data_IF_348830807864
#
_entry.id   IF_348830807864
#
_cell.length_a   1.000
_cell.length_b   1.000
_cell.length_c   1.000
_cell.angle_alpha   90.00
_cell.angle_beta   90.00
_cell.angle_gamma   90.00
#
_symmetry.space_group_name_H-M   'P 1'
#
loop_
_entity.id
_entity.type
_entity.pdbx_description
1 polymer ?
#
# COMPACT_ATOMS: atom_id res chain seq x y z
N UNK A 1 31.30 -7.24 -30.16
CA UNK A 1 31.06 -6.32 -30.31
C UNK A 1 29.43 -6.61 -30.90
N UNK A 2 28.66 -8.10 -31.34
CA UNK A 2 27.48 -8.02 -31.82
C UNK A 2 26.61 -9.07 -30.91
N UNK A 3 26.98 -9.81 -29.74
CA UNK A 3 25.84 -10.66 -29.14
C UNK A 3 25.25 -9.54 -27.97
N UNK A 4 25.53 -8.67 -27.79
CA UNK A 4 24.84 -7.90 -26.55
C UNK A 4 23.94 -7.36 -26.90
N UNK A 5 23.39 -7.03 -28.07
CA UNK A 5 22.00 -6.16 -28.82
C UNK A 5 21.04 -7.58 -28.27
N UNK A 6 20.84 -8.83 -27.88
CA UNK A 6 20.03 -9.48 -28.11
C UNK A 6 19.11 -10.15 -26.99
N UNK A 7 19.81 -9.54 -25.80
CA UNK A 7 19.02 -9.05 -23.92
C UNK A 7 18.55 -8.38 -23.87
N UNK A 8 17.97 -6.81 -24.70
CA UNK A 8 16.90 -5.83 -24.39
C UNK A 8 15.83 -5.84 -24.84
N UNK A 9 15.60 -7.40 -26.43
CA UNK A 9 14.54 -6.88 -26.58
C UNK A 9 13.00 -7.46 -25.67
N UNK A 10 13.38 -6.21 -24.24
CA UNK A 10 11.52 -6.39 -23.67
C UNK A 10 10.44 -5.35 -24.65
N UNK A 11 10.77 -5.76 -26.16
CA UNK A 11 9.69 -4.65 -26.74
C UNK A 11 8.22 -5.39 -26.50
N UNK A 12 7.99 -5.50 -25.29
CA UNK A 12 6.34 -6.00 -24.84
C UNK A 12 5.74 -3.98 -24.93
N UNK A 13 5.44 -4.29 -26.65
CA UNK A 13 4.56 -2.53 -26.73
C UNK A 13 3.96 -1.60 -25.69
N UNK A 14 5.14 -0.81 -25.52
CA UNK A 14 4.35 0.33 -25.06
C UNK A 14 3.22 0.82 -25.72
N UNK A 15 2.21 0.80 -26.57
CA UNK A 15 1.23 1.38 -27.13
C UNK A 15 1.58 2.94 -27.23
N UNK A 16 2.03 4.22 -28.02
CA UNK A 16 2.25 5.07 -27.04
C UNK A 16 0.97 5.93 -26.93
N UNK A 17 -0.36 5.39 -27.34
CA UNK A 17 -1.23 5.67 -26.91
C UNK A 17 -1.92 5.22 -25.45
N UNK A 18 -0.93 4.84 -24.55
CA UNK A 18 -1.29 4.49 -23.21
C UNK A 18 -0.92 5.72 -22.58
N UNK A 19 0.45 6.65 -22.67
CA UNK A 19 0.58 7.51 -22.51
C UNK A 19 -0.18 8.97 -22.57
N UNK A 20 -0.69 8.89 -23.73
CA UNK A 20 -1.49 9.89 -24.06
C UNK A 20 -2.91 9.81 -22.93
N UNK A 21 -3.59 9.15 -22.62
CA UNK A 21 -4.77 8.57 -21.97
C UNK A 21 -4.38 8.62 -20.16
N UNK A 22 -2.84 8.67 -19.69
CA UNK A 22 -2.32 9.36 -18.85
C UNK A 22 -2.44 10.94 -18.57
N UNK A 23 -2.28 11.60 -19.78
CA UNK A 23 -2.28 13.24 -19.93
C UNK A 23 -3.59 13.70 -20.04
N UNK A 24 -4.49 12.70 -20.72
CA UNK A 24 -5.98 13.03 -20.44
C UNK A 24 -6.17 13.09 -19.18
N UNK A 25 -5.92 11.70 -18.40
CA UNK A 25 -6.62 11.96 -16.53
C UNK A 25 -5.77 12.67 -15.39
N UNK A 26 -5.05 13.30 -16.20
CA UNK A 26 -4.09 14.07 -15.56
C UNK A 26 -3.27 13.69 -14.43
N UNK A 27 -2.65 12.61 -14.47
CA UNK A 27 -2.29 11.23 -13.86
C UNK A 27 -1.74 10.21 -14.78
N UNK A 28 -0.26 9.44 -13.86
CA UNK A 28 -0.65 7.88 -14.51
C UNK A 28 -1.13 7.02 -13.66
N UNK A 29 -1.33 6.41 -15.17
CA UNK A 29 -2.48 5.22 -14.52
C UNK A 29 -1.59 3.98 -15.49
N UNK A 30 -0.92 2.91 -14.44
CA UNK A 30 -0.19 1.77 -14.48
C UNK A 30 0.94 1.70 -15.41
N UNK A 31 0.99 3.20 -15.98
CA UNK A 31 2.55 3.55 -16.88
C UNK A 31 3.68 3.30 -16.06
N UNK A 32 4.16 1.95 -16.54
CA UNK A 32 5.82 1.09 -15.67
C UNK A 32 7.13 1.96 -15.38
N UNK A 33 7.46 2.18 -16.66
CA UNK A 33 8.52 2.74 -17.27
C UNK A 33 7.98 4.08 -17.83
N UNK A 34 8.51 5.09 -17.04
CA UNK A 34 8.45 6.18 -17.33
C UNK A 34 10.01 7.11 -18.11
N UNK A 35 10.50 7.45 -19.25
CA UNK A 35 11.34 8.20 -19.97
C UNK A 35 11.19 9.60 -19.04
N UNK A 36 12.09 9.83 -19.24
CA UNK A 36 12.36 11.30 -18.50
C UNK A 36 11.90 12.60 -18.74
N UNK A 37 11.33 12.57 -20.33
CA UNK A 37 10.14 13.45 -20.82
C UNK A 37 8.63 13.51 -20.46
N UNK A 38 8.73 12.05 -20.38
CA UNK A 38 6.79 11.62 -19.86
C UNK A 38 7.25 12.07 -18.37
N UNK A 39 8.21 11.84 -16.83
CA UNK A 39 8.25 12.10 -16.46
C UNK A 39 8.16 13.77 -15.74
N UNK A 40 9.15 14.39 -16.49
CA UNK A 40 8.61 15.84 -16.76
C UNK A 40 7.41 16.46 -17.05
N UNK A 41 6.55 15.82 -17.86
CA UNK A 41 5.40 16.37 -18.25
C UNK A 41 4.17 15.69 -17.26
N UNK A 42 4.50 14.34 -16.61
CA UNK A 42 3.86 14.27 -15.85
C UNK A 42 3.66 15.34 -14.70
N UNK A 43 4.82 15.57 -14.21
CA UNK A 43 5.08 16.79 -12.64
C UNK A 43 4.59 17.78 -13.21
N UNK A 44 4.23 18.30 -14.43
CA UNK A 44 3.88 19.41 -14.63
C UNK A 44 2.33 19.29 -14.49
N UNK A 45 1.72 17.97 -14.75
CA UNK A 45 0.09 17.97 -15.24
C UNK A 45 -0.25 17.55 -13.67
N UNK A 46 0.63 17.30 -12.83
CA UNK A 46 -0.21 16.75 -11.43
C UNK A 46 0.12 18.31 -10.62
N UNK A 47 1.50 18.88 -10.93
CA UNK A 47 1.08 20.50 -10.31
C UNK A 47 -0.12 21.38 -10.60
N UNK A 48 -0.28 21.18 -11.97
CA UNK A 48 -1.48 22.12 -12.32
C UNK A 48 -2.77 21.60 -12.05
N UNK A 49 -3.03 20.22 -11.64
CA UNK A 49 -3.96 19.58 -11.23
C UNK A 49 -3.81 20.30 -9.18
N UNK A 50 -3.29 20.11 -8.66
CA UNK A 50 -2.92 20.24 -7.53
C UNK A 50 -3.48 21.91 -7.57
N UNK A 51 -2.70 22.94 -8.28
CA UNK A 51 -2.94 24.62 -8.11
C UNK A 51 -4.32 24.61 -8.41
N UNK A 52 -5.18 24.08 -9.54
CA UNK A 52 -6.30 24.18 -9.67
C UNK A 52 -7.31 23.79 -8.52
N UNK A 53 -7.04 22.46 -7.72
CA UNK A 53 -7.97 22.02 -6.75
C UNK A 53 -7.82 23.27 -5.66
N UNK A 54 -6.17 23.57 -5.45
CA UNK A 54 -6.08 24.35 -4.51
C UNK A 54 -6.62 26.22 -4.58
N UNK A 55 -7.15 26.29 -5.53
CA UNK A 55 -7.84 27.59 -6.33
C UNK A 55 -9.09 27.81 -5.98
N UNK A 56 -9.56 26.02 -6.02
CA UNK A 56 -10.58 26.17 -5.97
C UNK A 56 -11.62 26.39 -7.20
N UNK A 57 -11.03 26.25 -8.05
CA UNK A 57 -11.57 26.83 -9.74
C UNK A 57 -12.85 26.07 -10.29
N UNK A 58 -13.09 25.29 -9.65
CA UNK A 58 -14.48 24.13 -10.76
C UNK A 58 -15.67 24.63 -9.71
N UNK A 59 -16.41 25.58 -10.74
CA UNK A 59 -17.99 25.67 -10.56
C UNK A 59 -18.32 24.73 -9.89
N UNK A 60 -19.35 24.38 -8.25
CA UNK A 60 -19.60 23.62 -7.54
C UNK A 60 -20.98 22.56 -8.39
N UNK A 61 -21.32 23.23 -8.96
CA UNK A 61 -22.31 22.58 -10.39
C UNK A 61 -21.90 21.14 -11.14
N UNK A 62 -20.52 21.39 -11.97
CA UNK A 62 -20.56 19.86 -12.39
C UNK A 62 -19.55 19.45 -11.82
N UNK A 63 -18.77 19.60 -10.82
CA UNK A 63 -17.60 18.53 -10.20
C UNK A 63 -18.14 17.20 -9.69
N UNK A 64 -19.48 17.37 -9.57
CA UNK A 64 -19.55 15.45 -9.55
C UNK A 64 -19.61 14.64 -10.40
N UNK A 65 -19.96 15.29 -11.96
CA UNK A 65 -20.20 14.85 -12.75
C UNK A 65 -18.93 14.92 -13.25
N UNK A 66 -17.65 15.80 -13.53
CA UNK A 66 -16.16 15.87 -13.65
C UNK A 66 -15.95 14.58 -12.88
N UNK A 67 -16.20 14.49 -11.61
CA UNK A 67 -15.43 13.14 -10.71
C UNK A 67 -16.01 11.86 -11.09
N UNK A 68 -17.27 11.38 -11.70
CA UNK A 68 -17.86 10.87 -12.44
C UNK A 68 -17.11 10.35 -13.37
N UNK A 69 -17.27 11.01 -14.83
CA UNK A 69 -16.52 10.77 -15.58
C UNK A 69 -14.79 10.54 -15.89
N UNK A 70 -13.63 10.93 -14.87
CA UNK A 70 -12.58 10.75 -14.57
C UNK A 70 -12.45 9.33 -13.86
N UNK A 71 -13.64 9.20 -12.96
CA UNK A 71 -13.85 7.65 -12.54
C UNK A 71 -13.98 6.77 -13.71
N UNK A 72 -15.07 6.78 -14.52
CA UNK A 72 -15.45 5.56 -15.56
C UNK A 72 -14.59 5.69 -16.21
N UNK A 73 -13.82 7.14 -16.91
CA UNK A 73 -12.42 6.82 -17.48
C UNK A 73 -11.33 6.17 -17.08
N UNK A 74 -11.20 5.81 -16.06
CA UNK A 74 -9.81 4.96 -14.91
C UNK A 74 -9.90 3.81 -15.20
N UNK A 75 -11.17 2.97 -14.53
CA UNK A 75 -11.87 1.86 -14.08
C UNK A 75 -11.67 0.92 -15.40
N UNK A 76 -11.80 1.32 -16.34
CA UNK A 76 -11.37 0.66 -17.69
C UNK A 76 -10.10 0.27 -18.17
N UNK A 77 -9.46 1.10 -18.04
CA UNK A 77 -7.74 1.13 -17.63
C UNK A 77 -7.03 0.15 -16.60
N UNK A 78 -8.29 0.17 -15.58
CA UNK A 78 -7.58 -1.33 -14.29
C UNK A 78 -7.81 -2.24 -14.73
N UNK A 79 -8.95 -2.57 -15.73
CA UNK A 79 -9.73 -3.86 -15.82
C UNK A 79 -9.18 -4.85 -17.37
N UNK A 80 -8.69 -4.10 -18.17
CA UNK A 80 -7.92 -4.31 -19.61
C UNK A 80 -8.83 -4.03 -20.79
N UNK A 81 -9.39 -2.77 -20.31
CA UNK A 81 -10.02 -1.90 -21.46
C UNK A 81 -12.15 -2.24 -21.51
N UNK A 82 -12.60 -2.64 -20.40
CA UNK A 82 -13.46 -3.06 -20.14
C UNK A 82 -14.63 -1.92 -20.35
N UNK A 83 -15.57 -2.45 -21.20
CA UNK A 83 -16.88 -1.25 -21.78
C UNK A 83 -17.72 -1.37 -19.96
N UNK A 84 -17.30 -0.16 -19.04
CA UNK A 84 -17.84 -0.58 -17.26
C UNK A 84 -19.37 0.77 -18.03
N UNK A 85 -19.06 1.68 -18.93
CA UNK A 85 -20.42 1.96 -19.18
C UNK A 85 -21.59 1.24 -19.95
N UNK A 86 -21.10 -0.06 -20.55
CA UNK A 86 -22.43 -1.00 -21.12
C UNK A 86 -22.78 -1.95 -20.05
N UNK A 87 -21.67 -1.95 -18.99
CA UNK A 87 -21.97 -3.25 -18.09
C UNK A 87 -22.64 -2.35 -17.33
N UNK A 88 -22.98 -0.98 -17.22
CA UNK A 88 -23.98 -0.26 -16.54
C UNK A 88 -25.25 0.05 -17.26
N UNK A 89 -25.43 0.12 -18.81
CA UNK A 89 -26.33 0.18 -19.31
C UNK A 89 -27.47 -1.36 -19.01
N UNK A 90 -26.48 -2.55 -19.06
CA UNK A 90 -27.16 -3.82 -19.06
C UNK A 90 -27.84 -4.17 -17.89
N UNK A 91 -27.99 -3.52 -16.55
CA UNK A 91 -28.38 -3.58 -15.21
C UNK A 91 -29.14 -2.23 -15.06
N UNK A 92 -30.43 -2.62 -14.72
CA UNK A 92 -31.24 -1.83 -14.39
C UNK A 92 -31.08 -0.59 -12.82
N UNK A 93 -29.80 -1.15 -11.97
CA UNK A 93 -28.79 -0.38 -11.22
C UNK A 93 -28.03 0.11 -11.17
N UNK A 94 -28.27 2.02 -10.82
CA UNK A 94 -27.81 2.85 -10.86
C UNK A 94 -25.94 2.85 -10.41
N UNK A 95 -26.00 2.27 -9.19
CA UNK A 95 -24.56 2.09 -9.22
C UNK A 95 -24.70 1.17 -7.34
N UNK A 96 -24.26 0.14 -6.99
CA UNK A 96 -23.28 -0.34 -6.49
C UNK A 96 -22.17 -1.86 -6.37
N UNK A 97 -23.36 -2.74 -6.79
CA UNK A 97 -22.60 -4.11 -5.99
C UNK A 97 -22.13 -5.03 -7.24
N UNK A 98 -22.16 -4.74 -8.71
CA UNK A 98 -21.59 -5.27 -9.26
C UNK A 98 -20.39 -4.59 -10.17
N UNK A 99 -20.05 -3.30 -9.51
CA UNK A 99 -19.11 -3.35 -10.97
C UNK A 99 -17.01 -3.13 -10.03
N UNK A 100 -17.25 -3.12 -9.30
CA UNK A 100 -16.01 -3.21 -8.87
C UNK A 100 -15.55 -4.41 -8.37
N UNK A 101 -16.80 -5.06 -8.52
CA UNK A 101 -16.99 -7.09 -7.59
C UNK A 101 -16.39 -8.01 -8.94
N UNK A 102 -17.65 -7.56 -10.07
CA UNK A 102 -17.73 -8.46 -11.00
C UNK A 102 -16.44 -8.59 -11.76
N UNK A 103 -15.45 -7.58 -12.15
CA UNK A 103 -14.07 -7.78 -12.30
C UNK A 103 -13.04 -8.28 -11.82
N UNK A 104 -13.13 -8.23 -10.93
CA UNK A 104 -12.18 -8.53 -9.87
C UNK A 104 -12.59 -10.75 -10.14
N UNK A 105 -13.87 -11.09 -9.68
CA UNK A 105 -13.58 -12.47 -10.03
C UNK A 105 -13.55 -13.01 -11.94
N UNK A 106 -12.74 -12.37 -12.40
CA UNK A 106 -12.93 -12.43 -13.95
C UNK A 106 -11.50 -13.43 -13.73
N UNK A 107 -11.16 -14.40 -14.18
CA UNK A 107 -10.07 -15.81 -14.86
C UNK A 107 -9.03 -14.62 -14.49
N UNK A 108 -8.65 -13.42 -15.81
CA UNK A 108 -7.60 -13.03 -16.37
C UNK A 108 -7.69 -11.91 -15.70
N UNK A 109 -7.96 -11.07 -14.21
CA UNK A 109 -8.22 -10.29 -13.47
C UNK A 109 -7.29 -10.75 -12.33
N UNK A 110 -7.48 -12.25 -11.60
CA UNK A 110 -7.22 -12.79 -10.36
C UNK A 110 -5.74 -12.89 -10.19
N UNK A 111 -5.09 -13.08 -11.52
CA UNK A 111 -4.07 -13.69 -11.69
C UNK A 111 -2.85 -11.86 -11.57
N UNK A 112 -3.19 -11.51 -11.93
CA UNK A 112 -2.96 -10.08 -11.49
C UNK A 112 -3.08 -10.08 -10.10
N UNK A 113 -4.35 -9.62 -9.51
CA UNK A 113 -4.91 -9.67 -8.19
C UNK A 113 -3.62 -10.35 -6.59
N UNK A 114 -3.09 -11.74 -7.52
CA UNK A 114 -2.86 -12.51 -6.49
C UNK A 114 -0.54 -12.26 -6.79
N UNK A 115 -0.81 -11.31 -7.68
CA UNK A 115 0.75 -10.76 -8.17
C UNK A 115 1.21 -12.39 -8.69
N UNK A 116 0.39 -13.02 -9.32
CA UNK A 116 1.52 -14.05 -10.50
C UNK A 116 1.63 -13.52 -11.88
N UNK A 117 1.30 -12.33 -12.12
CA UNK A 117 1.54 -11.95 -13.27
C UNK A 117 0.97 -10.58 -13.78
N UNK A 118 2.16 -9.73 -14.37
CA UNK A 118 2.12 -7.95 -14.15
C UNK A 118 1.21 -7.19 -15.02
N UNK A 119 0.32 -7.84 -16.35
CA UNK A 119 -0.47 -7.62 -16.69
C UNK A 119 -1.57 -7.94 -17.71
N UNK A 120 -2.43 -7.50 -17.71
CA UNK A 120 -3.75 -8.27 -18.40
C UNK A 120 -3.58 -9.06 -19.63
N UNK A 121 -2.83 -8.29 -20.75
CA UNK A 121 -2.48 -8.81 -21.84
C UNK A 121 -1.92 -10.09 -21.43
N UNK A 122 -0.68 -9.99 -20.35
CA UNK A 122 0.18 -11.11 -20.32
C UNK A 122 -0.68 -12.16 -19.77
N UNK A 123 -2.06 -11.98 -18.06
CA UNK A 123 -2.31 -12.77 -18.71
C UNK A 123 -3.04 -13.81 -19.26
N UNK A 124 -3.75 -13.01 -20.30
CA UNK A 124 -4.44 -13.61 -21.31
C UNK A 124 -4.31 -14.77 -21.72
N UNK A 125 -2.65 -14.38 -22.58
CA UNK A 125 -1.42 -14.91 -23.06
C UNK A 125 -1.60 -16.91 -22.70
N UNK A 126 -1.27 -17.24 -21.32
CA UNK A 126 -1.10 -18.31 -21.13
C UNK A 126 -2.70 -19.23 -20.83
N UNK A 127 -3.76 -17.79 -20.58
CA UNK A 127 -5.04 -18.79 -20.67
C UNK A 127 -5.33 -18.95 -22.02
N UNK A 128 -4.56 -18.50 -22.81
CA UNK A 128 -5.44 -18.75 -24.09
C UNK A 128 -4.71 -20.08 -24.93
N UNK A 129 -3.40 -20.08 -24.07
CA UNK A 129 -2.25 -21.10 -24.64
C UNK A 129 -2.63 -22.40 -23.57
N UNK A 130 -3.68 -22.12 -22.62
CA UNK A 130 -4.16 -22.97 -21.83
C UNK A 130 -2.91 -23.84 -21.10
N UNK A 131 -1.99 -22.91 -20.97
CA UNK A 131 -1.11 -23.02 -19.38
C UNK A 131 -1.60 -22.72 -17.82
N UNK A 132 -3.03 -22.20 -17.93
CA UNK A 132 -3.14 -21.86 -16.16
C UNK A 132 -4.76 -22.94 -16.42
N UNK A 133 -4.60 -23.76 -15.24
CA UNK A 133 -6.15 -24.61 -14.89
C UNK A 133 -6.62 -24.19 -13.74
N UNK A 134 -8.37 -24.54 -14.30
CA UNK A 134 -9.08 -24.43 -12.80
C UNK A 134 -9.44 -25.48 -12.37
N UNK A 135 -9.13 -26.18 -10.93
CA UNK A 135 -10.35 -27.32 -10.36
C UNK A 135 -9.33 -28.69 -11.40
N UNK A 136 -8.05 -28.58 -11.92
CA UNK A 136 -7.41 -29.26 -12.45
C UNK A 136 -7.84 -29.68 -14.25
N UNK A 137 -8.83 -28.80 -14.47
CA UNK A 137 -9.31 -28.84 -15.49
C UNK A 137 -9.03 -27.63 -16.57
N UNK A 138 -8.65 -27.35 -17.99
CA UNK A 138 -8.13 -26.49 -18.76
C UNK A 138 -8.99 -25.76 -19.47
N UNK A 139 -8.93 -24.60 -18.73
CA UNK A 139 -10.24 -23.06 -19.09
C UNK A 139 -9.12 -22.11 -20.39
N UNK A 140 -9.59 -22.01 -21.15
CA UNK A 140 -9.38 -20.99 -22.44
C UNK A 140 -9.77 -19.83 -22.10
N UNK A 141 -11.11 -20.17 -21.49
CA UNK A 141 -11.94 -18.70 -21.60
C UNK A 141 -11.39 -17.52 -20.40
N UNK A 142 -10.86 -16.45 -20.90
CA UNK A 142 -10.01 -15.43 -20.28
C UNK A 142 -10.97 -14.79 -19.60
N UNK A 143 -12.45 -14.42 -19.69
CA UNK A 143 -13.61 -13.78 -19.53
C UNK A 143 -14.21 -14.77 -17.98
N UNK A 144 -14.07 -15.99 -18.32
CA UNK A 144 -14.99 -16.64 -16.98
C UNK A 144 -14.97 -16.22 -15.66
N UNK A 145 -16.22 -16.09 -14.91
CA UNK A 145 -16.27 -16.07 -13.51
C UNK A 145 -15.88 -16.79 -12.70
N UNK A 146 -14.75 -17.11 -11.80
CA UNK A 146 -14.62 -17.91 -10.55
C UNK A 146 -15.13 -17.60 -9.39
N UNK A 147 -15.88 -19.34 -9.17
CA UNK A 147 -16.94 -19.21 -7.67
C UNK A 147 -16.10 -19.19 -6.62
N UNK A 148 -16.59 -19.43 -5.86
CA UNK A 148 -15.43 -19.55 -4.79
C UNK A 148 -15.47 -21.15 -4.31
N UNK A 149 -14.37 -21.51 -3.62
CA UNK A 149 -13.62 -22.70 -3.74
C UNK A 149 -12.90 -22.85 -5.29
N UNK A 150 -12.86 -22.34 -5.78
CA UNK A 150 -12.12 -22.93 -7.23
C UNK A 150 -10.71 -22.76 -7.10
N UNK A 151 -9.78 -23.95 -7.39
CA UNK A 151 -8.49 -23.83 -7.40
C UNK A 151 -7.97 -23.51 -8.80
N UNK A 152 -7.01 -22.10 -8.87
CA UNK A 152 -6.18 -22.19 -9.68
C UNK A 152 -4.66 -22.39 -9.60
N UNK A 153 -4.43 -23.48 -10.67
CA UNK A 153 -2.94 -23.73 -10.71
C UNK A 153 -2.42 -23.28 -12.25
N UNK A 154 -1.16 -23.22 -12.56
CA UNK A 154 -0.27 -23.36 -13.20
C UNK A 154 0.06 -24.94 -13.72
N UNK A 155 -0.26 -25.46 -15.01
CA UNK A 155 0.50 -26.66 -15.40
C UNK A 155 1.74 -26.56 -15.03
N UNK A 156 2.29 -28.02 -14.48
CA UNK A 156 3.43 -28.04 -13.51
C UNK A 156 4.88 -27.95 -14.18
N UNK A 157 5.12 -27.90 -15.53
CA UNK A 157 6.16 -27.17 -16.44
C UNK A 157 6.17 -25.95 -16.60
N UNK A 158 5.43 -25.08 -16.82
CA UNK A 158 5.14 -23.55 -16.34
C UNK A 158 5.16 -22.97 -14.75
N UNK A 159 5.05 -23.83 -13.80
CA UNK A 159 4.55 -23.91 -12.96
C UNK A 159 5.66 -23.45 -11.53
N UNK A 160 6.71 -24.31 -12.30
CA UNK A 160 8.88 -24.81 -11.63
C UNK A 160 8.98 -23.11 -12.64
N UNK A 161 8.82 -22.72 -13.69
CA UNK A 161 9.31 -21.91 -14.42
C UNK A 161 9.20 -20.18 -13.82
N UNK A 162 7.50 -19.93 -13.75
CA UNK A 162 7.19 -18.70 -13.20
C UNK A 162 7.51 -18.89 -11.76
N UNK A 163 7.13 -20.12 -11.05
CA UNK A 163 7.63 -19.69 -9.37
C UNK A 163 9.03 -19.16 -9.11
N UNK A 164 9.98 -19.36 -9.74
CA UNK A 164 10.94 -18.81 -10.01
C UNK A 164 11.00 -17.22 -10.25
N UNK A 165 10.49 -17.20 -11.25
CA UNK A 165 10.02 -15.48 -11.94
C UNK A 165 9.21 -14.60 -11.12
N UNK A 166 7.76 -14.92 -10.53
CA UNK A 166 7.30 -14.59 -9.25
C UNK A 166 7.91 -14.37 -8.12
N UNK A 167 8.66 -15.16 -7.68
CA UNK A 167 9.37 -14.98 -6.41
C UNK A 167 10.98 -13.63 -6.50
N UNK A 168 11.59 -13.88 -7.50
CA UNK A 168 12.49 -12.28 -8.43
C UNK A 168 11.45 -10.93 -8.92
N UNK A 169 10.52 -11.44 -9.23
CA UNK A 169 9.72 -10.00 -9.30
C UNK A 169 9.30 -9.58 -8.02
N UNK A 170 8.75 -10.03 -6.82
CA UNK A 170 8.72 -9.93 -5.94
C UNK A 170 9.29 -9.28 -5.01
N UNK A 171 10.89 -9.70 -5.11
CA UNK A 171 12.36 -9.23 -4.21
C UNK A 171 12.86 -7.83 -5.48
N UNK A 172 12.66 -8.09 -6.40
CA UNK A 172 13.24 -6.88 -7.16
C UNK A 172 12.48 -5.56 -7.49
N UNK A 173 10.74 -5.49 -7.46
CA UNK A 173 9.78 -4.61 -7.77
C UNK A 173 9.62 -4.13 -6.46
N UNK A 174 9.64 -4.95 -5.34
CA UNK A 174 8.97 -4.60 -4.03
C UNK A 174 10.06 -4.12 -3.53
N UNK A 175 11.27 -4.60 -3.23
CA UNK A 175 12.19 -4.35 -2.18
C UNK A 175 13.20 -3.62 -2.40
N UNK A 176 13.65 -3.70 -3.98
CA UNK A 176 14.79 -2.85 -4.92
C UNK A 176 14.42 -1.64 -5.32
N UNK A 177 12.90 -1.52 -6.01
CA UNK A 177 12.69 -0.12 -6.82
C UNK A 177 11.52 0.53 -6.06
N UNK A 178 10.33 -0.17 -5.38
CA UNK A 178 9.72 0.47 -4.53
C UNK A 178 9.93 0.64 -2.92
N UNK A 179 10.71 -0.05 -2.35
CA UNK A 179 11.29 0.41 -1.09
C UNK A 179 11.98 1.52 -1.15
N UNK A 180 13.31 0.47 -1.35
CA UNK A 180 14.61 1.48 -1.90
C UNK A 180 14.80 2.62 -2.50
N UNK A 181 13.94 2.42 -3.89
CA UNK A 181 14.25 4.02 -4.88
C UNK A 181 13.51 5.14 -4.38
N UNK A 182 12.67 4.59 -3.18
CA UNK A 182 12.17 5.97 -2.84
C UNK A 182 12.93 6.99 -1.76
N UNK A 183 13.23 5.81 -0.65
CA UNK A 183 14.15 6.28 0.55
C UNK A 183 15.00 7.35 0.07
N UNK A 184 15.73 6.49 -0.79
CA UNK A 184 17.51 7.15 -1.54
C UNK A 184 17.02 8.22 -2.79
N UNK A 185 16.03 8.96 -2.76
CA UNK A 185 16.12 9.87 -4.29
C UNK A 185 16.97 11.28 -3.92
N UNK A 186 18.17 11.32 -3.22
CA UNK A 186 19.14 12.21 -2.80
C UNK A 186 19.84 11.21 -4.13
N UNK A 187 20.72 12.54 -4.86
CA UNK A 187 21.40 11.37 -5.93
C UNK A 187 22.79 11.42 -4.94
N UNK A 188 23.32 10.25 -5.45
CA UNK A 188 24.84 9.68 -4.97
C UNK A 188 24.77 8.65 -5.95
N UNK A 189 26.10 8.98 -6.69
CA UNK A 189 26.95 8.28 -7.82
C UNK A 189 26.95 6.67 -7.67
N UNK A 190 27.57 6.79 -6.16
CA UNK A 190 27.32 5.20 -5.07
C UNK A 190 26.79 4.52 -5.18
N UNK A 191 24.98 4.74 -5.60
CA UNK A 191 24.10 4.32 -5.89
C UNK A 191 23.60 3.22 -6.53
N UNK A 192 24.29 3.83 -7.75
CA UNK A 192 24.57 2.48 -9.02
C UNK A 192 24.82 1.19 -8.81
N UNK A 193 26.10 0.92 -7.96
CA UNK A 193 26.97 -0.18 -7.67
C UNK A 193 25.94 -0.65 -6.68
N UNK A 194 25.25 -0.25 -5.38
CA UNK A 194 24.75 -0.48 -4.70
C UNK A 194 23.70 -1.48 -5.18
N UNK A 195 22.72 -0.59 -6.01
CA UNK A 195 21.55 -1.14 -7.11
C UNK A 195 22.56 -2.37 -7.43
N UNK A 196 23.05 -2.34 -8.68
CA UNK A 196 23.40 -3.81 -9.31
C UNK A 196 24.24 -4.95 -8.15
N UNK A 197 24.99 -4.55 -6.95
CA UNK A 197 25.29 -5.55 -6.14
C UNK A 197 24.18 -6.37 -5.35
N UNK A 198 22.50 -5.73 -4.56
CA UNK A 198 21.34 -6.03 -4.00
C UNK A 198 20.75 -6.80 -5.53
N UNK A 199 20.81 -6.74 -7.06
CA UNK A 199 20.23 -7.32 -8.07
C UNK A 199 21.30 -8.45 -8.17
N UNK A 200 22.38 -8.37 -8.18
CA UNK A 200 23.39 -10.11 -7.63
C UNK A 200 23.12 -11.11 -7.07
N UNK A 201 23.39 -10.28 -5.38
CA UNK A 201 22.51 -10.87 -3.97
C UNK A 201 21.07 -11.42 -4.56
N UNK A 202 20.40 -10.69 -4.95
CA UNK A 202 18.82 -10.93 -5.33
C UNK A 202 18.34 -12.27 -6.31
N UNK A 203 19.60 -12.52 -7.08
CA UNK A 203 20.27 -13.47 -8.24
C UNK A 203 19.93 -15.22 -7.58
N UNK A 204 20.24 -15.15 -6.22
CA UNK A 204 21.01 -16.37 -5.85
C UNK A 204 19.78 -16.60 -4.30
N UNK A 205 19.43 -17.76 -4.10
CA UNK A 205 18.41 -18.09 -2.87
C UNK A 205 19.67 -17.92 -1.97
N UNK A 206 20.68 -18.05 -1.58
CA UNK A 206 21.94 -17.85 -0.36
C UNK A 206 21.68 -16.09 -0.57
N UNK A 207 22.10 -15.28 -1.42
CA UNK A 207 22.21 -14.16 -1.06
C UNK A 207 21.10 -13.10 -0.96
N UNK A 208 19.77 -14.06 -1.57
CA UNK A 208 18.46 -13.67 -1.15
C UNK A 208 18.51 -13.49 0.81
N UNK A 209 18.67 -14.88 1.25
CA UNK A 209 18.38 -15.22 2.78
C UNK A 209 19.39 -14.31 3.69
N UNK A 210 20.88 -13.87 2.95
CA UNK A 210 21.70 -13.30 3.74
C UNK A 210 21.05 -11.12 3.67
N UNK A 211 20.37 -10.91 1.94
CA UNK A 211 19.64 -9.86 2.29
C UNK A 211 18.72 -9.87 3.02
N UNK A 212 17.72 -10.96 3.38
CA UNK A 212 16.34 -10.62 4.34
C UNK A 212 17.13 -10.48 5.93
N UNK A 213 18.30 -11.01 6.20
CA UNK A 213 18.31 -11.13 7.89
C UNK A 213 20.18 -9.62 7.78
N UNK A 214 19.77 -8.74 6.68
CA UNK A 214 20.54 -7.51 6.48
C UNK A 214 20.15 -6.82 7.82
N UNK A 215 20.98 -6.15 8.77
CA UNK A 215 20.58 -4.88 9.77
C UNK A 215 20.11 -3.79 8.61
N UNK A 216 19.87 -3.29 7.64
CA UNK A 216 19.57 -2.41 6.53
C UNK A 216 17.89 -2.65 6.66
N UNK A 217 17.56 -3.86 6.20
CA UNK A 217 16.20 -3.70 6.23
C UNK A 217 15.63 -4.02 7.68
N UNK A 218 16.22 -4.63 8.15
CA UNK A 218 15.79 -4.65 10.04
C UNK A 218 15.50 -3.27 10.48
N UNK A 219 16.09 -2.43 9.74
CA UNK A 219 16.52 -0.66 10.23
C UNK A 219 15.05 -0.19 9.55
N UNK A 220 15.09 -0.28 8.08
CA UNK A 220 13.51 -0.21 7.24
C UNK A 220 12.31 -1.11 7.96
N UNK A 221 12.24 -2.00 8.34
CA UNK A 221 11.34 -2.27 9.08
C UNK A 221 10.82 -1.93 10.32
N UNK A 222 11.66 -1.11 11.09
CA UNK A 222 11.01 -0.41 12.00
C UNK A 222 10.91 0.74 12.05
N UNK A 223 11.35 1.57 10.75
CA UNK A 223 10.89 3.04 10.45
C UNK A 223 9.69 2.86 9.56
N UNK A 224 9.24 1.88 8.89
CA UNK A 224 8.12 1.70 8.53
C UNK A 224 6.77 1.32 9.54
N UNK A 225 6.98 0.43 10.80
CA UNK A 225 6.94 0.17 11.95
C UNK A 225 5.93 1.96 12.14
N UNK A 226 7.00 2.41 12.21
CA UNK A 226 6.78 3.77 12.91
C UNK A 226 5.68 5.00 11.81
N UNK A 227 6.64 4.82 10.85
CA UNK A 227 5.58 5.49 10.13
C UNK A 227 3.61 4.86 9.98
N UNK A 228 3.45 3.53 10.46
CA UNK A 228 2.20 2.95 10.18
C UNK A 228 1.36 3.72 11.50
N UNK A 229 2.30 3.49 12.91
CA UNK A 229 1.65 3.88 14.49
C UNK A 229 1.99 5.13 14.10
N UNK A 230 2.32 6.14 13.17
CA UNK A 230 2.16 7.82 12.85
C UNK A 230 0.62 7.78 12.21
N UNK A 231 0.60 6.89 11.13
CA UNK A 231 -0.78 7.13 10.43
C UNK A 231 -1.67 6.68 11.65
N UNK A 232 -1.84 5.90 12.59
CA UNK A 232 -2.63 5.10 13.57
C UNK A 232 -3.24 6.34 13.85
N UNK A 233 -2.15 7.07 15.18
CA UNK A 233 -2.56 7.74 15.60
C UNK A 233 -3.39 9.89 15.13
N UNK A 234 -3.11 9.65 13.63
CA UNK A 234 -3.89 10.47 13.13
C UNK A 234 -5.82 10.27 13.45
N UNK A 235 -6.13 9.22 13.58
CA UNK A 235 -7.39 8.28 13.61
C UNK A 235 -7.67 8.43 14.92
N UNK A 236 -7.03 8.70 16.27
CA UNK A 236 -6.75 9.34 17.82
C UNK A 236 -6.86 7.66 18.37
N UNK A 237 -5.98 6.69 17.69
CA UNK A 237 -5.34 5.81 18.52
C UNK A 237 -5.11 5.87 19.73
N UNK A 238 -3.94 7.20 19.64
CA UNK A 238 -3.24 7.58 21.12
C UNK A 238 -4.37 7.95 22.29
N UNK A 239 -5.78 8.56 22.02
CA UNK A 239 -7.09 8.53 22.83
C UNK A 239 -7.44 6.84 23.11
N UNK A 240 -7.64 6.39 22.53
CA UNK A 240 -7.96 4.70 22.94
C UNK A 240 -6.87 4.61 23.72
N UNK A 241 -5.46 4.04 23.15
CA UNK A 241 -4.38 4.02 24.22
C UNK A 241 -4.89 4.55 25.35
N UNK A 242 -4.73 5.93 25.69
CA UNK A 242 -4.91 6.93 27.35
C UNK A 242 -6.39 6.32 27.54
N UNK A 243 -7.32 6.40 27.06
CA UNK A 243 -8.59 5.55 27.79
C UNK A 243 -8.11 4.16 28.29
N UNK A 244 -7.65 3.15 27.74
CA UNK A 244 -7.23 2.11 28.16
C UNK A 244 -6.38 1.90 29.45
N UNK A 245 -5.32 3.07 29.13
CA UNK A 245 -4.21 2.92 30.09
C UNK A 245 -4.61 4.43 31.52
N UNK A 246 -5.92 4.25 31.39
CA UNK A 246 -6.54 5.28 32.38
C UNK A 246 -6.13 5.65 33.71
N UNK A 247 -6.09 4.10 34.91
CA UNK A 247 -5.89 3.95 35.74
C UNK A 247 -4.50 4.29 35.96
N UNK A 248 -3.41 3.69 35.28
CA UNK A 248 -2.14 3.73 35.40
C UNK A 248 -1.63 5.33 35.13
N UNK A 249 -2.12 6.08 34.19
CA UNK A 249 -1.79 7.65 34.21
C UNK A 249 -2.55 8.42 35.53
N UNK A 250 -3.47 8.05 35.57
CA UNK A 250 -3.80 8.40 37.61
C UNK A 250 -3.54 7.99 38.39
N UNK A 251 -2.46 6.70 38.40
CA UNK A 251 -1.84 6.10 39.15
C UNK A 251 -0.24 7.05 39.64
N UNK A 252 0.48 7.53 37.94
CA UNK A 252 1.42 7.59 38.51
C UNK A 252 1.10 9.73 38.91
N UNK A 253 0.37 9.91 38.33
CA UNK A 253 -0.03 11.51 38.98
C UNK A 253 -0.31 11.62 40.60
N UNK A 254 -0.99 10.26 40.83
CA UNK A 254 -1.30 10.06 42.55
C UNK A 254 0.10 9.98 43.06
N UNK A 255 0.58 9.26 42.65
CA UNK A 255 1.85 9.01 43.17
C UNK A 255 3.09 10.34 43.43
N UNK A 256 3.38 10.99 42.03
CA UNK A 256 3.62 12.07 42.03
C UNK A 256 3.35 13.30 43.39
N UNK A 257 2.02 13.27 43.46
CA UNK A 257 1.44 13.87 44.13
C UNK A 257 1.46 14.08 46.20
N UNK A 258 1.44 12.60 45.99
CA UNK A 258 1.63 12.02 47.50
C UNK A 258 2.91 12.32 48.02
N UNK A 259 3.79 11.82 46.75
CA UNK A 259 4.89 12.07 47.28
C UNK A 259 5.64 13.28 47.47
N UNK A 260 5.20 13.92 46.76
CA UNK A 260 5.49 16.45 46.74
C UNK A 260 4.82 15.90 48.18
N UNK A 261 3.66 15.61 48.75
CA UNK A 261 3.00 16.39 49.93
C UNK A 261 3.60 15.71 51.11
N UNK A 262 3.74 14.11 51.03
CA UNK A 262 4.47 13.44 51.92
C UNK A 262 5.50 13.65 52.58
N UNK A 263 6.97 14.46 51.48
CA UNK A 263 7.93 14.67 51.16
C UNK A 263 8.11 16.31 52.06
N UNK A 264 7.03 16.90 51.58
CA UNK A 264 7.35 18.50 52.06
C UNK A 264 7.00 18.66 53.42
N UNK A 265 5.88 17.94 53.96
CA UNK A 265 5.16 18.30 55.10
C UNK A 265 6.03 17.31 56.21
N UNK A 266 6.94 16.29 56.17
CA UNK A 266 7.98 15.88 56.97
C UNK A 266 8.97 16.80 57.20
N UNK A 267 9.63 17.39 56.19
CA UNK A 267 10.76 18.57 56.62
C UNK A 267 10.58 19.76 57.57
N UNK A 268 9.17 19.84 57.81
CA UNK A 268 8.69 20.76 58.94
C UNK A 268 9.14 20.07 60.11
N UNK A 269 8.54 18.88 60.41
CA UNK A 269 8.47 18.27 61.73
C UNK A 269 9.60 18.22 62.63
N UNK A 270 10.72 17.55 61.67
CA UNK A 270 11.62 16.62 61.85
C UNK A 270 13.31 16.55 61.76
N UNK A 271 13.78 17.68 62.80
CA UNK A 271 15.03 18.22 62.57
C UNK A 271 16.04 17.60 62.68
N UNK A 272 16.21 16.33 63.11
CA UNK A 272 17.11 15.61 63.78
C UNK A 272 17.14 14.16 63.44
N UNK A 273 17.21 13.99 61.98
CA UNK A 273 17.65 12.28 61.20
C UNK A 273 18.03 12.66 59.93
N UNK A 274 18.98 11.79 59.73
CA UNK A 274 20.04 11.82 58.31
C UNK A 274 18.56 11.72 57.34
N UNK A 275 19.05 12.73 56.41
CA UNK A 275 18.11 12.51 55.13
C UNK A 275 18.68 11.61 54.20
N UNK A 276 17.59 10.49 54.37
CA UNK A 276 18.07 9.59 52.79
C UNK A 276 17.65 9.87 51.67
N UNK A 277 19.01 9.84 50.84
CA UNK A 277 19.56 10.76 49.36
C UNK A 277 18.38 10.11 48.62
N UNK A 278 17.54 9.57 48.62
CA UNK A 278 16.21 8.84 47.54
C UNK A 278 15.32 9.52 47.35
N UNK A 279 14.55 10.92 48.28
CA UNK A 279 13.79 11.62 48.05
C UNK A 279 14.01 12.90 46.91
N UNK A 280 15.31 13.13 46.53
CA UNK A 280 15.09 13.85 44.68
C UNK A 280 15.27 12.57 43.95
N UNK A 281 15.67 11.62 43.86
CA UNK A 281 15.47 10.34 43.06
C UNK A 281 14.34 9.73 42.41
N UNK A 282 13.64 9.69 43.72
CA UNK A 282 11.95 9.37 43.43
C UNK A 282 11.33 10.30 42.71
N UNK A 283 11.68 11.92 43.36
CA UNK A 283 10.45 12.82 42.35
C UNK A 283 11.28 12.88 40.85
N UNK A 284 12.40 12.83 40.54
CA UNK A 284 12.82 12.93 39.46
C UNK A 284 12.63 11.95 38.45
N UNK A 285 12.28 10.71 39.08
CA UNK A 285 11.70 9.38 38.16
C UNK A 285 10.15 9.61 38.27
N UNK A 286 9.91 10.12 39.34
CA UNK A 286 8.04 9.89 39.18
C UNK A 286 8.23 11.04 37.90
N UNK A 287 8.66 12.27 37.79
CA UNK A 287 7.97 13.36 36.85
C UNK A 287 8.80 12.99 35.60
N UNK A 288 9.66 12.85 35.28
CA UNK A 288 10.25 11.96 34.03
C UNK A 288 9.44 10.88 33.21
N UNK A 289 8.85 9.60 34.62
CA UNK A 289 8.21 8.78 34.18
C UNK A 289 6.49 9.64 33.82
N UNK A 290 5.88 10.57 34.33
CA UNK A 290 5.10 10.98 34.48
C UNK A 290 4.35 12.06 32.84
N UNK A 291 5.59 12.53 32.78
CA UNK A 291 6.14 13.69 31.44
C UNK A 291 6.10 12.88 30.25
N UNK A 292 6.56 11.62 30.31
CA UNK A 292 6.65 10.82 29.27
C UNK A 292 5.72 10.12 28.82
N UNK A 293 4.94 9.83 29.89
CA UNK A 293 3.65 9.19 29.49
C UNK A 293 2.74 10.36 29.05
N UNK A 294 2.78 11.62 29.98
CA UNK A 294 1.08 12.53 29.02
C UNK A 294 2.29 12.81 27.34
N UNK A 295 3.15 12.74 27.10
CA UNK A 295 3.84 13.13 25.64
C UNK A 295 3.58 11.95 24.98
N UNK A 296 4.04 10.56 25.67
CA UNK A 296 3.70 9.25 24.69
C UNK A 296 1.95 9.46 24.48
N UNK A 297 1.27 9.45 25.52
CA UNK A 297 -0.39 9.56 24.90
C UNK A 297 -1.04 11.02 24.65
N UNK A 298 -0.29 11.99 24.70
CA UNK A 298 -1.21 13.33 24.04
C UNK A 298 -0.44 14.02 23.19
N UNK A 299 1.02 13.35 22.27
CA UNK A 299 1.33 14.11 20.96
C UNK A 299 0.65 14.11 19.70
N UNK A 300 0.36 15.36 19.77
CA UNK A 300 -0.34 15.52 18.76
C UNK A 300 0.27 15.24 17.15
N UNK A 301 -0.52 14.43 16.55
CA UNK A 301 -0.10 14.23 14.91
C UNK A 301 0.77 15.31 14.26
N UNK A 302 2.13 15.18 14.24
CA UNK A 302 2.85 15.49 13.61
C UNK A 302 3.18 15.42 11.91
N UNK A 303 2.61 15.56 11.16
CA UNK A 303 2.70 15.15 9.51
C UNK A 303 3.56 16.13 8.89
N UNK A 304 4.82 15.57 8.84
CA UNK A 304 6.10 16.78 7.82
C UNK A 304 6.93 15.60 7.09
N UNK A 305 6.30 14.42 6.79
CA UNK A 305 6.35 13.60 5.40
C UNK A 305 6.52 14.22 4.46
N UNK A 306 7.78 13.91 3.47
CA UNK A 306 7.81 14.81 2.23
C UNK A 306 7.17 13.45 0.85
N UNK A 307 7.47 12.27 1.33
CA UNK A 307 6.41 11.43 0.31
C UNK A 307 6.09 10.21 1.63
N UNK A 308 5.21 10.07 0.69
CA UNK A 308 4.68 8.37 1.10
C UNK A 308 4.67 7.21 -0.38
N UNK A 309 5.21 5.88 0.56
CA UNK A 309 5.07 4.82 0.20
C UNK A 309 3.55 3.81 -0.34
N UNK A 310 3.30 3.56 -1.06
CA UNK A 310 2.17 2.88 -0.92
C UNK A 310 2.62 1.52 -0.57
N UNK A 311 1.98 0.53 0.47
CA UNK A 311 1.71 -0.72 0.89
C UNK A 311 1.64 -1.12 -0.60
N UNK A 312 2.17 -2.64 -1.15
CA UNK A 312 1.13 -3.52 -1.87
C UNK A 312 -0.09 -4.18 -1.20
N UNK A 313 -0.89 -4.49 -1.41
CA UNK A 313 -1.93 -5.21 -0.92
C UNK A 313 -2.13 -6.56 -1.56
N UNK A 314 -1.92 -7.41 -0.37
CA UNK A 314 -2.17 -9.14 -1.13
C UNK A 314 -3.72 -9.46 -1.16
N UNK A 315 -3.90 -9.82 -1.76
CA UNK A 315 -5.41 -10.81 -1.47
C UNK A 315 -6.00 -11.70 -0.44
N UNK A 316 -5.41 -11.81 0.54
CA UNK A 316 -4.96 -12.05 1.74
C UNK A 316 -6.37 -12.16 2.38
N UNK A 317 -7.68 -11.34 2.33
CA UNK A 317 -8.71 -11.81 2.25
C UNK A 317 -9.54 -12.43 1.68
N UNK A 318 -9.63 -13.14 0.75
CA UNK A 318 -9.97 -14.07 -0.65
C UNK A 318 -9.33 -14.75 -0.80
N UNK A 319 -8.01 -15.05 -0.90
CA UNK A 319 -7.36 -16.45 -1.76
C UNK A 319 -6.50 -17.34 -1.12
N UNK A 320 -6.25 -17.41 -0.92
CA UNK A 320 -5.17 -18.54 -0.35
C UNK A 320 -3.83 -19.14 -1.57
N UNK A 321 -2.70 -18.76 -1.12
CA UNK A 321 -1.83 -18.78 -2.24
C UNK A 321 -0.66 -19.10 -2.04
N UNK A 322 -0.11 -20.22 -3.09
CA UNK A 322 1.06 -21.33 -2.66
C UNK A 322 1.48 -20.61 -3.72
N UNK A 323 2.89 -19.35 -3.32
CA UNK A 323 4.27 -18.91 -4.07
C UNK A 323 5.05 -20.09 -4.42
N UNK A 324 5.42 -21.12 -3.70
CA UNK A 324 6.13 -22.04 -4.20
C UNK A 324 5.77 -22.88 -5.32
N UNK A 325 4.71 -23.17 -5.91
CA UNK A 325 4.03 -23.81 -6.87
C UNK A 325 2.40 -22.79 -7.09
N UNK A 326 2.52 -22.05 -8.09
CA UNK A 326 1.60 -20.97 -8.52
C UNK A 326 0.10 -21.62 -8.36
N UNK A 327 -0.64 -21.80 -7.17
CA UNK A 327 -1.79 -22.33 -6.65
C UNK A 327 -1.94 -21.58 -5.88
N UNK A 328 -3.37 -21.17 -6.10
CA UNK A 328 -4.26 -20.52 -5.21
C UNK A 328 -5.65 -20.87 -5.87
N UNK A 329 -6.24 -21.00 -4.35
CA UNK A 329 -7.67 -21.27 -4.03
C UNK A 329 -8.27 -19.86 -3.75
N UNK A 330 -9.55 -19.68 -4.42
CA UNK A 330 -10.53 -18.69 -4.15
C UNK A 330 -11.15 -18.73 -3.17
N UNK A 331 -11.17 -18.62 -2.13
CA UNK A 331 -11.85 -19.32 -0.53
C UNK A 331 -12.76 -18.11 -0.56
N UNK A 332 -12.90 -16.51 -0.68
CA UNK A 332 -14.04 -15.93 -0.33
C UNK A 332 -14.52 -15.00 -1.29
N UNK A 333 -15.47 -13.96 -1.33
CA UNK A 333 -15.42 -12.87 -2.30
C UNK A 333 -14.96 -11.69 -2.22
N UNK A 334 -14.07 -11.17 -3.30
CA UNK A 334 -13.37 -9.94 -3.00
C UNK A 334 -14.59 -8.68 -2.15
N UNK A 335 -13.84 -8.00 -1.39
CA UNK A 335 -14.04 -7.02 -0.60
C UNK A 335 -13.69 -5.97 -1.39
N UNK A 336 -15.04 -4.76 -1.11
CA UNK A 336 -14.54 -2.72 -2.06
C UNK A 336 -13.44 -2.22 -0.99
N UNK A 337 -13.30 -2.93 0.20
CA UNK A 337 -12.20 -1.70 1.12
C UNK A 337 -10.76 -2.06 0.96
N UNK A 338 -10.64 -3.55 0.10
CA UNK A 338 -9.16 -4.29 -0.49
C UNK A 338 -8.92 -4.40 -1.90
N UNK A 339 -9.91 -3.51 -2.52
CA UNK A 339 -9.57 -3.38 -4.07
C UNK A 339 -8.75 -1.94 -4.29
N UNK A 340 -7.42 -2.84 -4.95
CA UNK A 340 -6.24 -1.43 -5.11
C UNK A 340 -6.78 -0.43 -6.09
N UNK A 341 -7.91 0.50 -5.71
CA UNK A 341 -8.02 1.30 -6.54
C UNK A 341 -6.72 2.46 -6.38
N UNK A 342 -6.51 3.13 -7.33
CA UNK A 342 -5.53 4.18 -7.58
C UNK A 342 -6.63 5.28 -7.63
N UNK A 343 -7.08 5.12 -6.94
CA UNK A 343 -8.41 6.31 -7.07
C UNK A 343 -8.54 6.41 -5.91
N UNK A 344 -9.11 7.96 -5.16
CA UNK A 344 -9.08 8.30 -3.53
C UNK A 344 -10.35 7.82 -3.50
N UNK A 345 -10.46 7.05 -2.40
CA UNK A 345 -11.68 6.83 -1.70
C UNK A 345 -13.15 7.81 -1.70
N UNK A 346 -13.28 9.23 -1.66
CA UNK A 346 -14.10 10.05 -1.62
C UNK A 346 -14.36 10.11 -3.60
N UNK A 347 -13.91 9.69 -4.50
CA UNK A 347 -14.42 9.88 -5.88
C UNK A 347 -14.53 8.63 -6.33
N UNK A 348 -14.35 7.74 -5.87
CA UNK A 348 -15.31 6.59 -6.55
C UNK A 348 -16.48 6.17 -4.99
N UNK A 349 -16.84 7.09 -3.88
CA UNK A 349 -17.55 6.98 -3.42
C UNK A 349 -19.00 8.29 -4.07
N UNK A 350 -18.50 8.74 -5.00
CA UNK A 350 -19.48 9.31 -5.69
C UNK A 350 -20.80 8.32 -6.57
N UNK A 351 -20.27 7.71 -7.56
CA UNK A 351 -20.29 6.01 -8.12
C UNK A 351 -20.79 5.47 -7.45
N UNK A 352 -19.87 4.63 -6.70
CA UNK A 352 -20.18 4.10 -5.37
C UNK A 352 -21.28 3.95 -4.52
N UNK A 353 -21.71 5.11 -4.14
CA UNK A 353 -22.61 5.31 -2.79
C UNK A 353 -21.79 4.22 -1.44
N UNK A 354 -20.98 4.03 -1.25
CA UNK A 354 -20.64 2.62 -0.07
C UNK A 354 -20.62 3.53 1.35
N UNK A 355 -21.13 2.94 2.23
CA UNK A 355 -20.89 2.79 3.67
C UNK A 355 -19.62 3.94 4.35
N UNK A 356 -18.78 3.21 3.93
CA UNK A 356 -17.07 4.37 3.57
C UNK A 356 -16.53 5.39 3.46
N UNK A 357 -17.87 6.48 3.17
CA UNK A 357 -17.88 7.60 3.01
C UNK A 357 -18.65 8.55 3.85
N UNK A 358 -19.66 7.70 4.46
CA UNK A 358 -20.48 8.31 5.54
C UNK A 358 -20.13 8.64 6.90
N UNK A 359 -19.29 9.55 7.05
CA UNK A 359 -18.77 9.81 8.40
C UNK A 359 -17.40 11.04 8.35
N UNK A 360 -17.28 11.67 7.59
CA UNK A 360 -16.12 12.47 8.09
C UNK A 360 -16.28 14.11 7.46
N UNK A 361 -17.81 14.24 7.90
CA UNK A 361 -18.34 15.83 8.32
C UNK A 361 -19.04 16.25 9.80
N UNK A 362 -18.19 16.15 10.68
CA UNK A 362 -18.56 16.70 11.85
C UNK A 362 -16.85 16.86 12.60
#
# INVERSE_FOLDING_TARGET
MWLLKKLIQRDIDMSPLRFQTCRLLSGNVRNRELTIIQRRILRRLRNRKRSIKKRKIYPKKYLTSYIQLQTTRKLPLFHGDLPITEMHRGTKRTSYIPFPLNPETRFDVIPLRLHFLETIPQARQPISHRRVCVNKGMVSITHLKLSHGDIISFQENNAIIRGEEIRRSFYKEISVEKIIGKLLHQPLRMWRRSKTEWFHLLKTKRGCRLLLKSRFLQQLRSSMQEEDLERTKKFGSEKVCLGSSFAEHKRMKRNLLKSLFLSKRRKEKNLNLPTRTISPIVYNSSLSLYSNSTYCFASPHKLTMKRRIKRIELPTHYSEVNHRTPKAVVSYGPNIGHIPHDIRLKDPNLPLRSRNGRGQNI
#
